data_IF_672828510201
#
_entry.id   IF_672828510201
#
_cell.length_a   1.000
_cell.length_b   1.000
_cell.length_c   1.000
_cell.angle_alpha   90.00
_cell.angle_beta   90.00
_cell.angle_gamma   90.00
#
_symmetry.space_group_name_H-M   'P 1'
#
loop_
_entity.id
_entity.type
_entity.pdbx_description
1 polymer ?
#
# COMPACT_ATOMS: atom_id res chain seq x y z
N UNK A 1 -7.18 6.27 -27.30
CA UNK A 1 -8.46 5.86 -27.34
C UNK A 1 -8.45 5.00 -25.75
N UNK A 2 -9.35 5.65 -25.29
CA UNK A 2 -9.53 5.13 -23.79
C UNK A 2 -10.54 4.26 -23.31
N UNK A 3 -10.68 3.07 -23.52
CA UNK A 3 -11.86 2.40 -23.32
C UNK A 3 -12.59 2.82 -21.90
N UNK A 4 -13.53 3.15 -22.20
CA UNK A 4 -14.54 3.31 -21.26
C UNK A 4 -15.66 2.39 -20.67
N UNK A 5 -15.05 1.76 -19.27
CA UNK A 5 -15.32 0.76 -18.88
C UNK A 5 -16.68 1.32 -18.23
N UNK A 6 -17.83 1.27 -18.57
CA UNK A 6 -19.36 1.25 -18.25
C UNK A 6 -19.51 -0.20 -17.41
N UNK A 7 -18.92 0.20 -16.48
CA UNK A 7 -19.32 0.04 -14.88
C UNK A 7 -20.00 0.47 -14.08
N UNK A 8 -21.57 0.06 -14.44
CA UNK A 8 -22.78 0.65 -13.54
C UNK A 8 -22.98 -0.15 -12.05
N UNK A 9 -21.66 -1.05 -11.84
CA UNK A 9 -21.66 -2.03 -10.60
C UNK A 9 -20.54 -0.80 -9.61
N UNK A 10 -21.25 0.06 -9.03
CA UNK A 10 -20.81 0.59 -7.76
C UNK A 10 -20.19 -0.16 -6.31
N UNK A 11 -20.47 -1.70 -6.24
CA UNK A 11 -20.56 -2.54 -5.04
C UNK A 11 -20.90 -3.47 -5.50
N UNK A 12 -19.49 -4.34 -5.94
CA UNK A 12 -20.14 -6.06 -5.89
C UNK A 12 -20.24 -6.59 -4.40
N UNK A 13 -21.12 -6.73 -4.26
CA UNK A 13 -21.94 -7.55 -3.17
C UNK A 13 -21.52 -9.16 -3.23
N UNK A 14 -20.44 -9.25 -2.54
CA UNK A 14 -19.68 -10.66 -2.09
C UNK A 14 -21.09 -11.50 -1.67
N UNK A 15 -21.55 -12.49 -1.78
CA UNK A 15 -22.39 -13.34 -0.86
C UNK A 15 -21.68 -13.94 0.53
N UNK A 16 -21.81 -13.54 1.55
CA UNK A 16 -21.10 -13.24 2.42
C UNK A 16 -21.97 -13.64 3.75
N UNK A 17 -20.69 -13.50 5.34
CA UNK A 17 -21.90 -13.51 6.42
C UNK A 17 -20.95 -12.55 7.23
N UNK A 18 -21.75 -11.48 8.26
CA UNK A 18 -21.42 -10.41 8.53
C UNK A 18 -20.46 -9.52 7.60
N UNK A 19 -20.38 -9.10 6.36
CA UNK A 19 -19.77 -8.62 5.36
C UNK A 19 -18.66 -9.32 5.41
N UNK A 20 -18.16 -10.69 5.70
CA UNK A 20 -17.10 -11.09 5.19
C UNK A 20 -17.23 -11.88 3.94
N UNK A 21 -16.72 -12.09 3.10
CA UNK A 21 -16.85 -12.60 1.64
C UNK A 21 -16.57 -14.38 2.08
N UNK A 22 -17.78 -15.00 1.34
CA UNK A 22 -18.08 -16.79 1.68
C UNK A 22 -16.28 -17.12 1.74
N UNK A 23 -15.89 -16.57 0.33
CA UNK A 23 -14.67 -17.83 -0.10
C UNK A 23 -13.51 -17.21 1.39
N UNK A 24 -13.45 -16.24 2.14
CA UNK A 24 -12.43 -16.04 2.89
C UNK A 24 -13.46 -16.99 3.95
N UNK A 25 -14.42 -17.08 4.70
CA UNK A 25 -15.01 -17.96 5.32
C UNK A 25 -14.84 -19.74 5.10
N UNK A 26 -14.92 -19.96 3.56
CA UNK A 26 -14.52 -21.36 3.63
C UNK A 26 -12.87 -21.63 3.86
N UNK A 27 -11.99 -20.46 3.45
CA UNK A 27 -10.69 -20.70 4.12
C UNK A 27 -10.36 -20.57 5.02
N UNK A 28 -11.35 -20.09 6.38
CA UNK A 28 -11.01 -19.50 7.37
C UNK A 28 -11.90 -21.12 8.02
N UNK A 29 -12.87 -21.67 7.54
CA UNK A 29 -13.03 -23.02 8.29
C UNK A 29 -12.59 -24.27 7.90
N UNK A 30 -12.49 -24.43 6.19
CA UNK A 30 -10.76 -25.47 6.07
C UNK A 30 -10.22 -25.65 6.65
N UNK A 31 -9.16 -24.28 7.09
CA UNK A 31 -7.73 -24.20 7.46
C UNK A 31 -8.12 -24.40 8.66
N UNK A 32 -9.02 -24.17 9.70
CA UNK A 32 -9.75 -24.29 11.21
C UNK A 32 -9.44 -25.77 11.50
N UNK A 33 -10.34 -26.77 10.14
CA UNK A 33 -10.65 -27.91 10.16
C UNK A 33 -9.51 -28.49 10.22
N UNK A 34 -8.99 -28.19 9.69
CA UNK A 34 -7.24 -29.40 9.01
C UNK A 34 -6.57 -28.85 9.78
N UNK A 35 -6.75 -27.70 10.49
CA UNK A 35 -6.00 -27.46 11.70
C UNK A 35 -6.15 -28.45 13.12
N UNK A 36 -7.17 -28.49 13.14
CA UNK A 36 -8.20 -29.52 13.95
C UNK A 36 -7.66 -30.70 14.34
N UNK A 37 -7.49 -31.31 12.88
CA UNK A 37 -7.57 -32.65 12.59
C UNK A 37 -5.90 -32.68 13.03
N UNK A 38 -4.48 -32.34 12.60
CA UNK A 38 -3.20 -31.89 13.04
C UNK A 38 -3.16 -32.10 14.28
N UNK A 39 -3.60 -31.18 14.90
CA UNK A 39 -3.45 -30.48 16.29
C UNK A 39 -3.88 -31.81 17.13
N UNK A 40 -5.11 -32.22 16.95
CA UNK A 40 -5.55 -33.56 17.53
C UNK A 40 -4.85 -34.62 17.95
N UNK A 41 -4.18 -34.83 16.52
CA UNK A 41 -3.32 -36.14 16.78
C UNK A 41 -2.17 -36.11 17.52
N UNK A 42 -1.71 -34.51 17.82
CA UNK A 42 -0.51 -34.59 19.13
C UNK A 42 -1.16 -34.30 20.77
N UNK A 43 -1.80 -33.29 20.56
CA UNK A 43 -2.41 -32.48 21.58
C UNK A 43 -4.13 -32.13 21.74
N UNK A 44 -4.58 -33.70 21.53
CA UNK A 44 -6.07 -33.88 21.48
C UNK A 44 -6.97 -32.65 22.50
N UNK A 45 -6.31 -32.30 23.66
CA UNK A 45 -7.09 -31.21 24.88
C UNK A 45 -7.06 -30.07 24.44
N UNK A 46 -5.57 -29.75 23.55
CA UNK A 46 -5.79 -28.20 22.76
C UNK A 46 -6.42 -27.97 21.24
N UNK A 47 -6.73 -29.31 20.76
CA UNK A 47 -7.16 -28.86 19.48
C UNK A 47 -8.78 -28.07 19.12
N UNK A 48 -8.93 -28.31 19.79
CA UNK A 48 -10.28 -26.93 19.34
C UNK A 48 -9.49 -25.48 19.64
N UNK A 49 -9.31 -25.33 20.75
CA UNK A 49 -8.89 -24.20 21.15
C UNK A 49 -8.15 -23.36 19.68
N UNK A 50 -6.78 -24.58 19.49
CA UNK A 50 -5.85 -24.00 18.21
C UNK A 50 -6.97 -24.05 16.42
N UNK A 51 -7.84 -24.47 16.96
CA UNK A 51 -8.45 -24.74 15.32
C UNK A 51 -9.11 -23.24 15.41
N UNK A 52 -10.05 -22.84 16.17
CA UNK A 52 -11.24 -21.86 16.79
C UNK A 52 -10.14 -20.67 16.53
N UNK A 53 -8.92 -20.16 17.17
CA UNK A 53 -7.48 -19.10 16.69
C UNK A 53 -7.04 -19.20 15.17
N UNK A 54 -6.98 -20.42 15.23
CA UNK A 54 -5.96 -20.54 13.22
C UNK A 54 -7.72 -20.04 12.51
N UNK A 55 -8.47 -20.35 12.89
CA UNK A 55 -9.99 -20.18 11.87
C UNK A 55 -9.83 -18.41 12.44
N UNK A 56 -9.45 -17.58 13.32
CA UNK A 56 -10.25 -16.36 13.40
C UNK A 56 -8.91 -15.66 12.81
N UNK A 57 -7.44 -15.82 12.96
CA UNK A 57 -6.07 -15.50 12.51
C UNK A 57 -6.55 -15.61 10.64
N UNK A 58 -6.69 -16.67 10.38
CA UNK A 58 -7.14 -16.30 8.81
C UNK A 58 -8.24 -15.63 8.76
N UNK A 59 -8.97 -15.09 9.19
CA UNK A 59 -10.08 -14.27 8.71
C UNK A 59 -9.39 -13.17 8.93
N UNK A 60 -8.56 -12.70 9.98
CA UNK A 60 -7.82 -11.49 10.52
C UNK A 60 -6.81 -10.89 9.38
N UNK A 61 -5.93 -12.12 8.78
CA UNK A 61 -4.90 -11.85 8.12
C UNK A 61 -5.49 -11.91 6.32
N UNK A 62 -6.40 -12.34 6.49
CA UNK A 62 -6.84 -12.00 5.00
C UNK A 62 -7.77 -10.83 4.58
N UNK A 63 -8.01 -10.25 5.64
CA UNK A 63 -8.84 -9.15 5.67
C UNK A 63 -8.29 -8.09 4.65
N UNK A 64 -9.60 -7.81 3.63
CA UNK A 64 -8.58 -7.06 3.08
C UNK A 64 -8.66 -5.14 3.51
N UNK A 65 -7.61 -4.36 3.23
CA UNK A 65 -7.91 -3.08 3.76
C UNK A 65 -7.52 -1.84 2.29
N UNK A 66 -7.77 -1.39 1.78
CA UNK A 66 -7.85 -0.89 0.08
C UNK A 66 -7.07 -1.78 -1.21
N UNK A 67 -7.32 -2.62 -1.18
CA UNK A 67 -7.72 -4.13 -1.71
C UNK A 67 -6.55 -5.36 -1.70
N UNK A 68 -5.66 -4.48 -0.28
CA UNK A 68 -4.50 -5.37 -0.12
C UNK A 68 -4.64 -6.31 1.61
N UNK A 69 -4.67 -7.78 1.18
CA UNK A 69 -4.68 -8.26 2.30
C UNK A 69 -3.63 -8.09 3.58
N UNK A 70 -3.92 -7.98 5.03
CA UNK A 70 -3.35 -7.89 5.89
C UNK A 70 -1.75 -8.31 6.29
N UNK A 71 -1.78 -9.93 5.28
CA UNK A 71 -0.73 -11.02 5.39
C UNK A 71 0.31 -9.92 5.02
N UNK A 72 -0.37 -9.91 3.51
CA UNK A 72 0.56 -8.99 2.85
C UNK A 72 1.35 -7.94 2.90
N UNK A 73 1.00 -6.78 3.59
CA UNK A 73 0.81 -5.69 3.88
C UNK A 73 2.37 -6.01 5.04
N UNK A 74 1.76 -6.68 6.11
CA UNK A 74 2.97 -7.07 6.91
C UNK A 74 4.01 -7.66 6.58
N UNK A 75 4.19 -8.36 5.39
CA UNK A 75 4.80 -9.24 4.23
C UNK A 75 6.46 -7.83 3.88
N UNK A 76 5.15 -6.47 3.11
CA UNK A 76 5.70 -5.37 2.32
C UNK A 76 6.49 -5.12 3.76
N UNK A 77 6.01 -4.39 4.95
CA UNK A 77 6.48 -3.55 5.62
C UNK A 77 7.87 -4.09 6.60
N UNK A 78 8.12 -5.75 6.60
CA UNK A 78 8.74 -6.48 7.16
C UNK A 78 9.82 -6.41 5.76
N UNK A 79 9.94 -6.75 4.96
CA UNK A 79 10.66 -6.58 3.87
C UNK A 79 11.16 -4.95 3.38
N UNK A 80 10.55 -4.21 3.96
CA UNK A 80 10.81 -2.68 4.10
C UNK A 80 12.02 -2.01 5.03
N UNK A 81 11.31 -3.09 6.38
CA UNK A 81 12.33 -2.56 7.71
C UNK A 81 13.28 -3.20 7.46
N UNK A 82 13.69 -4.74 6.76
CA UNK A 82 14.71 -5.21 6.44
C UNK A 82 15.51 -4.27 5.60
N UNK A 83 15.02 -4.16 4.92
CA UNK A 83 16.35 -3.24 3.86
C UNK A 83 16.90 -2.04 4.15
N UNK A 84 16.05 -1.31 4.71
CA UNK A 84 16.15 -0.18 5.49
C UNK A 84 17.25 -0.30 6.97
N UNK A 85 17.15 -1.67 7.42
CA UNK A 85 18.26 -1.95 8.12
C UNK A 85 19.43 -2.33 8.04
N UNK A 86 19.25 -2.99 6.92
CA UNK A 86 20.48 -3.62 6.32
C UNK A 86 21.46 -2.46 5.50
N UNK A 87 20.79 -1.34 4.98
CA UNK A 87 21.81 -0.42 4.18
C UNK A 87 22.06 0.29 5.70
N UNK A 88 21.79 0.84 6.86
CA UNK A 88 21.85 0.94 7.72
C UNK A 88 22.91 0.62 8.83
N UNK A 89 22.58 -0.85 8.87
CA UNK A 89 23.85 -1.52 9.24
C UNK A 89 24.18 -2.71 8.47
N UNK A 90 25.28 -2.70 7.64
CA UNK A 90 25.29 -3.98 6.51
C UNK A 90 25.92 -5.09 7.51
N UNK A 91 26.27 -4.96 8.53
CA UNK A 91 27.23 -6.14 9.54
C UNK A 91 26.09 -6.69 10.31
N UNK A 92 24.52 -6.05 10.54
CA UNK A 92 23.82 -6.86 10.93
C UNK A 92 22.99 -8.09 11.00
N UNK A 93 22.47 -8.65 11.56
CA UNK A 93 21.64 -10.27 10.82
C UNK A 93 20.29 -9.55 10.27
N UNK A 94 19.94 -8.69 9.90
CA UNK A 94 18.80 -8.16 8.96
C UNK A 94 19.30 -8.30 7.28
N UNK A 95 20.57 -7.77 7.26
CA UNK A 95 22.11 -7.90 6.52
C UNK A 95 22.23 -9.01 5.87
N UNK A 96 22.23 -10.50 6.72
CA UNK A 96 22.87 -11.56 6.58
C UNK A 96 21.16 -12.09 6.12
N UNK A 97 19.99 -11.28 6.46
CA UNK A 97 18.17 -12.31 5.94
C UNK A 97 18.57 -11.51 4.77
N UNK A 98 18.69 -10.34 4.74
CA UNK A 98 18.33 -9.19 2.95
C UNK A 98 19.33 -10.42 2.21
N UNK A 99 20.59 -11.28 2.36
CA UNK A 99 21.57 -11.09 1.07
C UNK A 99 21.17 -12.93 1.03
N UNK A 100 20.51 -13.80 2.59
CA UNK A 100 19.95 -14.96 2.15
C UNK A 100 18.76 -14.93 1.16
N UNK A 101 17.84 -14.10 1.57
CA UNK A 101 16.42 -13.81 0.78
C UNK A 101 16.95 -13.32 -0.57
N UNK A 102 18.11 -13.01 -1.00
CA UNK A 102 18.41 -12.00 -1.87
C UNK A 102 17.63 -11.15 -2.68
N UNK A 103 17.37 -9.99 -1.51
CA UNK A 103 16.53 -9.20 -1.92
C UNK A 103 17.21 -7.79 -2.17
N UNK A 104 16.86 -7.60 -3.49
CA UNK A 104 17.36 -5.94 -4.10
C UNK A 104 17.16 -4.70 -3.36
N UNK A 105 18.74 -4.77 -2.52
CA UNK A 105 18.75 -3.16 -1.99
C UNK A 105 18.67 -1.90 -2.62
N UNK A 106 18.88 -2.00 -4.11
CA UNK A 106 18.49 -1.48 -4.63
C UNK A 106 17.03 -0.04 -4.64
N UNK A 107 16.33 -1.10 -4.55
CA UNK A 107 14.85 -1.05 -4.51
C UNK A 107 14.30 0.11 -3.31
N UNK A 108 15.48 0.39 -2.42
CA UNK A 108 14.92 1.09 -0.96
C UNK A 108 16.11 2.56 -1.53
N UNK A 109 17.15 2.88 -2.33
CA UNK A 109 17.81 3.98 -2.51
C UNK A 109 17.08 5.08 -3.75
N UNK A 110 16.16 5.81 -3.38
CA UNK A 110 15.62 6.85 -4.07
C UNK A 110 17.10 7.51 -4.71
N UNK A 111 17.09 7.80 -6.14
CA UNK A 111 18.14 8.37 -6.68
C UNK A 111 17.72 9.91 -6.48
N UNK A 112 18.08 10.65 -5.54
CA UNK A 112 17.78 12.02 -5.88
C UNK A 112 18.22 13.03 -7.12
N UNK A 113 18.85 12.66 -7.75
CA UNK A 113 19.16 13.83 -8.43
C UNK A 113 17.88 13.20 -9.81
N UNK A 114 17.88 11.92 -9.49
CA UNK A 114 16.83 11.86 -10.68
C UNK A 114 15.28 12.73 -10.54
N UNK A 115 15.01 12.45 -9.74
CA UNK A 115 13.89 13.14 -8.57
C UNK A 115 13.93 14.58 -8.40
N UNK A 116 14.81 15.32 -8.61
CA UNK A 116 15.46 16.66 -8.64
C UNK A 116 15.62 17.04 -9.53
N UNK A 117 15.73 16.27 -10.67
CA UNK A 117 16.28 16.81 -12.36
C UNK A 117 15.31 17.33 -12.76
N UNK A 118 15.52 18.39 -13.27
CA UNK A 118 14.84 19.80 -14.15
C UNK A 118 14.13 18.37 -15.16
N UNK A 119 12.57 18.66 -15.76
CA UNK A 119 12.23 17.96 -16.58
C UNK A 119 13.17 18.44 -18.40
N UNK A 120 14.40 17.41 -18.69
CA UNK A 120 14.44 17.72 -19.74
C UNK A 120 14.25 17.39 -20.99
N UNK A 121 13.52 18.15 -21.49
CA UNK A 121 12.51 18.82 -22.85
C UNK A 121 11.58 19.44 -22.69
N UNK A 122 10.43 19.66 -24.21
CA UNK A 122 9.33 20.75 -24.27
C UNK A 122 8.06 19.65 -23.57
N UNK A 123 7.88 19.65 -22.14
CA UNK A 123 7.03 18.85 -21.86
C UNK A 123 5.80 20.11 -21.99
N UNK A 124 4.43 19.06 -22.90
CA UNK A 124 3.55 19.35 -22.81
C UNK A 124 2.84 18.90 -21.15
N UNK A 125 3.02 19.76 -20.15
CA UNK A 125 2.76 19.48 -18.54
C UNK A 125 0.64 19.85 -18.98
N UNK A 126 -0.10 19.27 -19.23
CA UNK A 126 -1.37 19.40 -18.68
C UNK A 126 -1.47 19.22 -17.39
N UNK A 127 -1.86 19.95 -16.37
CA UNK A 127 -1.96 20.17 -15.18
C UNK A 127 -3.42 20.13 -15.22
N UNK A 128 -4.06 19.98 -15.85
CA UNK A 128 -5.93 19.69 -15.43
C UNK A 128 -5.75 17.97 -15.75
N UNK A 129 -4.74 17.18 -15.44
CA UNK A 129 -4.90 15.45 -15.34
C UNK A 129 -5.03 15.87 -13.88
N UNK A 130 -4.32 16.59 -13.05
CA UNK A 130 -4.18 16.60 -11.16
C UNK A 130 -5.37 17.19 -11.23
N UNK A 131 -6.33 16.38 -10.36
CA UNK A 131 -7.90 16.78 -9.84
C UNK A 131 -7.38 17.78 -9.35
N UNK A 132 -6.61 18.68 -8.37
CA UNK A 132 -6.51 19.87 -7.86
C UNK A 132 -6.38 20.80 -8.51
N UNK A 133 -6.16 20.79 -10.08
CA UNK A 133 -5.93 21.92 -11.31
C UNK A 133 -6.68 21.75 -12.05
N UNK A 134 -7.90 20.52 -12.03
CA UNK A 134 -8.72 20.51 -13.10
C UNK A 134 -9.62 21.59 -12.72
N UNK A 135 -10.17 21.84 -11.76
CA UNK A 135 -11.35 23.09 -11.42
C UNK A 135 -10.67 24.53 -10.75
N UNK A 136 -9.28 24.98 -10.88
CA UNK A 136 -8.48 25.58 -9.88
C UNK A 136 -9.28 26.89 -10.82
N UNK A 137 -10.30 27.78 -9.95
CA UNK A 137 -10.93 28.99 -10.11
C UNK A 137 -9.59 30.34 -9.62
N UNK A 138 -9.99 31.62 -9.96
CA UNK A 138 -9.42 32.30 -9.40
C UNK A 138 -10.04 33.07 -8.32
N UNK A 139 -10.64 32.47 -7.83
CA UNK A 139 -11.77 32.88 -6.00
C UNK A 139 -10.87 31.79 -4.98
N UNK A 140 -9.95 30.25 -5.48
CA UNK A 140 -9.43 29.50 -4.66
C UNK A 140 -8.47 29.99 -4.31
N UNK A 141 -7.76 31.76 -4.22
CA UNK A 141 -6.80 32.09 -4.10
C UNK A 141 -5.43 31.61 -4.72
N UNK A 142 -5.48 30.34 -5.88
CA UNK A 142 -3.91 30.08 -6.46
C UNK A 142 -4.36 31.23 -7.67
N UNK A 143 -2.82 32.24 -7.99
CA UNK A 143 -2.49 32.83 -8.60
C UNK A 143 -1.65 32.15 -9.47
N UNK A 144 -2.09 31.96 -10.96
CA UNK A 144 -1.07 31.39 -12.21
C UNK A 144 -0.11 32.90 -12.20
N UNK A 145 0.93 31.89 -12.68
CA UNK A 145 1.80 33.70 -12.93
C UNK A 145 2.77 32.73 -14.06
N UNK A 146 2.96 33.32 -15.32
CA UNK A 146 3.36 32.75 -16.35
C UNK A 146 4.91 32.56 -16.29
N UNK A 147 5.48 33.04 -15.16
CA UNK A 147 6.89 33.10 -15.49
C UNK A 147 7.28 33.18 -13.34
N UNK A 148 8.06 32.68 -12.87
CA UNK A 148 8.87 32.31 -11.52
C UNK A 148 8.91 33.35 -10.89
N UNK A 149 8.42 34.06 -9.94
CA UNK A 149 7.83 35.09 -9.20
C UNK A 149 9.13 35.22 -8.44
N UNK A 150 9.83 36.67 -8.96
CA UNK A 150 10.87 37.12 -8.32
C UNK A 150 10.69 37.28 -6.88
N UNK A 151 11.52 37.17 -5.93
CA UNK A 151 11.43 37.35 -4.73
C UNK A 151 11.11 38.62 -4.22
N UNK A 152 11.51 39.25 -4.91
CA UNK A 152 10.51 40.79 -4.65
C UNK A 152 9.82 41.45 -4.82
N UNK A 153 8.73 40.63 -5.58
CA UNK A 153 7.35 40.55 -5.96
C UNK A 153 6.38 40.25 -4.74
N UNK A 154 6.67 38.89 -3.63
CA UNK A 154 6.14 38.47 -2.85
C UNK A 154 6.30 39.86 -1.27
N UNK A 155 6.90 40.73 -1.20
CA UNK A 155 6.85 42.11 0.06
C UNK A 155 6.08 42.69 -0.58
N UNK A 156 5.45 43.22 -1.71
CA UNK A 156 4.16 43.92 -2.20
C UNK A 156 2.59 43.64 -1.53
N UNK A 157 2.52 42.08 -2.02
CA UNK A 157 0.90 41.88 -2.00
C UNK A 157 0.67 41.06 -0.94
N UNK A 158 1.62 42.02 0.39
CA UNK A 158 0.80 41.19 1.71
C UNK A 158 0.38 42.47 2.51
N UNK A 159 0.31 43.94 2.03
CA UNK A 159 -0.32 44.80 2.31
C UNK A 159 -1.43 45.52 1.51
N UNK A 160 -2.07 44.91 0.93
CA UNK A 160 -3.38 45.26 0.11
C UNK A 160 -4.25 44.67 1.14
#
# INVERSE_FOLDING_TARGET
MAADFKSHVLLRDEKGLFGIPFKRLLLAGVGAGLSYTIVNLALSGWSIAAAVMIGMATLILTSPRGGIPLWNRLVYRLRGMLLLKAIRHPHSWAAKLVDVLDLPLDLVRLNGAAVFAPPSGPMDIDLREWITYAYANESDGLVFVDSPLDASALKEGLHG
#
